data_IF_994692348304
#
_entry.id   IF_994692348304
#
_cell.length_a   1.000
_cell.length_b   1.000
_cell.length_c   1.000
_cell.angle_alpha   90.00
_cell.angle_beta   90.00
_cell.angle_gamma   90.00
#
_symmetry.space_group_name_H-M   'P 1'
#
loop_
_entity.id
_entity.type
_entity.pdbx_description
1 polymer ?
#
# COMPACT_ATOMS: atom_id res chain seq x y z
N UNK A 1 -13.57 -6.17 -26.36
CA UNK A 1 -13.40 -7.70 -25.76
C UNK A 1 -12.23 -8.26 -25.65
N UNK A 2 -12.00 -9.03 -24.53
CA UNK A 2 -10.30 -10.08 -24.60
C UNK A 2 -10.09 -10.10 -25.50
N UNK A 3 -9.02 -10.29 -26.41
CA UNK A 3 -8.23 -10.79 -27.40
C UNK A 3 -8.17 -12.68 -26.33
N UNK A 4 -8.84 -13.75 -26.72
CA UNK A 4 -8.91 -14.97 -26.21
C UNK A 4 -7.20 -16.04 -26.47
N UNK A 5 -6.84 -15.15 -27.70
CA UNK A 5 -5.16 -15.81 -28.12
C UNK A 5 -4.31 -15.30 -27.55
N UNK A 6 -4.58 -14.09 -27.42
CA UNK A 6 -3.40 -12.86 -26.13
C UNK A 6 -3.87 -13.83 -24.84
N UNK A 7 -5.19 -13.96 -24.58
CA UNK A 7 -4.96 -14.07 -22.84
C UNK A 7 -6.05 -15.32 -22.94
N UNK A 8 -5.41 -16.88 -23.11
CA UNK A 8 -6.26 -17.81 -22.95
C UNK A 8 -7.17 -18.22 -21.72
N UNK A 9 -6.51 -17.80 -20.47
CA UNK A 9 -6.77 -18.11 -19.05
C UNK A 9 -8.25 -16.51 -18.70
N UNK A 10 -7.30 -15.56 -18.77
CA UNK A 10 -8.22 -14.15 -18.30
C UNK A 10 -9.65 -14.21 -19.32
N UNK A 11 -9.54 -14.94 -20.16
CA UNK A 11 -10.78 -14.55 -20.82
C UNK A 11 -11.79 -15.14 -20.41
N UNK A 12 -11.52 -15.90 -19.92
CA UNK A 12 -12.34 -17.35 -19.47
C UNK A 12 -12.62 -17.31 -18.31
N UNK A 13 -12.35 -15.95 -17.38
CA UNK A 13 -12.71 -15.58 -16.28
C UNK A 13 -13.68 -14.08 -16.19
N UNK A 14 -14.98 -14.31 -15.49
CA UNK A 14 -15.46 -13.20 -15.74
C UNK A 14 -16.19 -13.01 -14.50
N UNK A 15 -15.75 -14.11 -13.29
CA UNK A 15 -16.17 -13.68 -12.20
C UNK A 15 -14.69 -14.52 -11.27
N UNK A 16 -14.95 -14.61 -9.75
CA UNK A 16 -13.91 -15.44 -9.16
C UNK A 16 -14.43 -16.85 -9.16
N UNK A 17 -15.76 -17.18 -8.96
CA UNK A 17 -15.70 -18.46 -9.63
C UNK A 17 -15.38 -19.57 -10.42
N UNK A 18 -14.84 -18.55 -11.48
CA UNK A 18 -14.44 -19.04 -12.71
C UNK A 18 -13.18 -19.23 -12.69
N UNK A 19 -11.99 -18.21 -11.81
CA UNK A 19 -10.52 -18.38 -11.34
C UNK A 19 -10.72 -19.60 -10.64
N UNK A 20 -11.72 -20.35 -9.69
CA UNK A 20 -11.69 -21.46 -8.68
C UNK A 20 -11.66 -22.42 -9.67
N UNK A 21 -12.11 -22.62 -10.74
CA UNK A 21 -12.34 -23.73 -11.53
C UNK A 21 -10.63 -24.02 -12.56
N UNK A 22 -9.72 -23.14 -11.97
CA UNK A 22 -8.13 -23.78 -12.99
C UNK A 22 -7.29 -24.28 -11.60
N UNK A 23 -6.48 -24.93 -12.00
CA UNK A 23 -5.58 -25.87 -11.24
C UNK A 23 -4.78 -24.71 -10.34
N UNK A 24 -4.24 -24.65 -9.12
CA UNK A 24 -3.17 -23.92 -8.62
C UNK A 24 -2.21 -23.67 -9.65
N UNK A 25 -1.85 -24.51 -10.18
CA UNK A 25 -0.49 -24.67 -10.81
C UNK A 25 -0.53 -23.38 -12.19
N UNK A 26 -2.22 -23.21 -12.08
CA UNK A 26 -2.14 -22.19 -13.31
C UNK A 26 -2.24 -20.85 -12.85
N UNK A 27 -2.21 -20.64 -11.46
CA UNK A 27 -2.66 -19.50 -10.98
C UNK A 27 -1.28 -18.07 -11.40
N UNK A 28 0.04 -18.61 -11.27
CA UNK A 28 0.95 -18.02 -11.63
C UNK A 28 0.48 -17.13 -13.05
N UNK A 29 0.49 -18.36 -14.34
CA UNK A 29 0.17 -17.53 -15.74
C UNK A 29 -1.15 -16.74 -15.68
N UNK A 30 -2.10 -17.00 -14.82
CA UNK A 30 -3.41 -16.25 -14.78
C UNK A 30 -3.18 -15.23 -14.13
N UNK A 31 -1.97 -14.95 -13.40
CA UNK A 31 -1.11 -13.22 -12.74
C UNK A 31 -0.46 -12.66 -13.48
N UNK A 32 0.41 -13.42 -14.72
CA UNK A 32 0.84 -12.70 -16.10
C UNK A 32 0.40 -12.41 -16.99
N UNK A 33 -1.14 -13.35 -17.36
CA UNK A 33 -2.23 -12.35 -18.40
C UNK A 33 -2.64 -11.31 -17.63
N UNK A 34 -3.24 -11.34 -16.20
CA UNK A 34 -4.24 -10.16 -15.84
C UNK A 34 -2.79 -8.88 -15.56
N UNK A 35 -1.57 -8.97 -15.82
CA UNK A 35 -0.25 -8.04 -15.75
C UNK A 35 -0.86 -7.70 -17.21
N UNK A 36 -0.30 -8.60 -18.30
CA UNK A 36 0.12 -7.89 -19.26
C UNK A 36 -1.76 -7.16 -19.94
N UNK A 37 -2.74 -7.66 -19.61
CA UNK A 37 -4.08 -7.54 -19.82
C UNK A 37 -3.83 -5.66 -19.02
N UNK A 38 -4.06 -5.62 -17.91
CA UNK A 38 -3.44 -4.76 -16.79
C UNK A 38 -2.96 -3.16 -17.79
N UNK A 39 -1.94 -3.55 -17.94
CA UNK A 39 -0.78 -2.66 -18.77
C UNK A 39 -1.08 -2.13 -20.17
N UNK A 40 -1.90 -2.92 -20.74
CA UNK A 40 -2.66 -2.75 -22.33
C UNK A 40 -3.69 -1.94 -22.21
N UNK A 41 -4.82 -2.04 -21.15
CA UNK A 41 -5.96 -1.82 -21.11
C UNK A 41 -5.69 -0.63 -20.17
N UNK A 42 -4.81 -0.02 -18.94
CA UNK A 42 -5.09 1.32 -18.19
C UNK A 42 -3.72 1.97 -18.85
N UNK A 43 -3.03 1.25 -19.66
CA UNK A 43 -2.19 2.78 -20.75
C UNK A 43 -3.18 3.66 -21.23
N UNK A 44 -4.19 2.33 -21.76
CA UNK A 44 -5.21 3.71 -22.99
C UNK A 44 -5.73 4.34 -22.37
N UNK A 45 -6.14 4.22 -20.79
CA UNK A 45 -7.15 5.31 -19.89
C UNK A 45 -6.28 5.89 -18.98
N UNK A 46 -5.24 5.83 -18.73
CA UNK A 46 -4.37 6.45 -17.59
C UNK A 46 -4.92 5.81 -16.16
N UNK A 47 -4.99 6.40 -15.01
CA UNK A 47 -5.32 5.82 -13.70
C UNK A 47 -4.30 5.61 -12.79
N UNK A 48 -4.61 5.18 -11.88
CA UNK A 48 -3.61 4.64 -10.62
C UNK A 48 -2.83 3.09 -11.23
N UNK A 49 -1.80 3.21 -12.38
CA UNK A 49 -1.34 2.65 -12.60
C UNK A 49 -0.10 1.17 -12.18
N UNK A 50 0.64 1.81 -11.37
CA UNK A 50 1.67 1.36 -10.48
C UNK A 50 1.21 0.78 -9.01
N UNK A 51 0.01 0.84 -8.71
CA UNK A 51 -0.60 0.37 -7.52
C UNK A 51 -1.31 -0.92 -7.54
N UNK A 52 -1.77 -0.72 -9.18
CA UNK A 52 -2.69 -2.18 -9.34
C UNK A 52 -1.41 -3.06 -10.11
N UNK A 53 -0.26 -2.65 -10.40
CA UNK A 53 0.60 -4.04 -10.54
C UNK A 53 1.35 -4.59 -9.73
N UNK A 54 1.24 -3.62 -8.37
CA UNK A 54 2.02 -4.30 -7.57
C UNK A 54 1.33 -5.57 -6.54
N UNK A 55 -0.04 -5.54 -6.65
CA UNK A 55 -0.97 -6.22 -5.85
C UNK A 55 -1.63 -7.37 -6.63
N UNK A 56 -0.53 -8.09 -8.01
CA UNK A 56 -1.77 -8.54 -8.92
C UNK A 56 -1.66 -10.34 -8.38
N UNK A 57 -0.57 -10.54 -7.99
CA UNK A 57 -0.12 -12.35 -7.24
C UNK A 57 -1.40 -12.22 -6.13
N UNK A 58 -1.26 -10.96 -5.61
CA UNK A 58 -2.27 -10.99 -3.87
C UNK A 58 -3.42 -11.37 -4.28
N UNK A 59 -4.40 -10.43 -5.26
CA UNK A 59 -5.49 -10.45 -5.81
C UNK A 59 -6.01 -11.49 -6.51
N UNK A 60 -5.08 -12.00 -6.92
CA UNK A 60 -5.81 -13.86 -7.63
C UNK A 60 -5.69 -14.17 -6.83
N UNK A 61 -4.76 -14.20 -5.66
CA UNK A 61 -4.46 -15.64 -4.64
C UNK A 61 -6.21 -15.12 -3.53
N UNK A 62 -5.83 -14.07 -3.61
CA UNK A 62 -7.85 -13.63 -2.54
C UNK A 62 -8.75 -14.51 -3.20
N UNK A 63 -8.76 -13.65 -4.62
CA UNK A 63 -10.09 -14.50 -5.04
C UNK A 63 -10.20 -15.57 -5.33
N UNK A 64 -9.03 -16.77 -5.59
CA UNK A 64 -8.94 -18.05 -5.43
C UNK A 64 -9.23 -18.64 -4.65
N UNK A 65 -9.09 -17.91 -3.58
CA UNK A 65 -9.22 -18.49 -1.87
C UNK A 65 -10.62 -18.00 -1.03
N UNK A 66 -11.03 -17.16 -1.46
CA UNK A 66 -12.26 -16.55 -0.63
C UNK A 66 -13.00 -16.30 -1.60
N UNK A 67 -14.56 -16.63 -0.66
CA UNK A 67 -15.78 -17.30 -1.28
C UNK A 67 -16.62 -15.25 -1.93
N UNK A 68 -15.61 -14.30 -2.25
CA UNK A 68 -16.50 -13.35 -2.36
C UNK A 68 -17.09 -13.07 -3.47
N UNK A 69 -18.38 -12.85 -3.51
CA UNK A 69 -18.55 -11.45 -2.40
C UNK A 69 -19.03 -11.96 -1.24
N UNK A 70 -19.15 -13.21 -0.60
CA UNK A 70 -19.65 -13.36 0.60
C UNK A 70 -18.59 -13.27 1.73
N UNK A 71 -17.85 -13.54 1.42
CA UNK A 71 -16.43 -13.62 1.81
C UNK A 71 -16.13 -11.88 1.37
N UNK A 72 -15.64 -11.10 2.28
CA UNK A 72 -15.73 -9.33 2.30
C UNK A 72 -14.67 -8.96 2.34
N UNK A 73 -13.75 -8.18 1.03
CA UNK A 73 -12.94 -7.35 1.03
C UNK A 73 -12.75 -6.12 1.16
N UNK A 74 -12.36 -5.69 1.72
CA UNK A 74 -12.07 -4.02 2.05
C UNK A 74 -10.78 -3.32 2.24
N UNK A 75 -10.90 -2.88 0.41
CA UNK A 75 -9.22 -2.18 0.08
C UNK A 75 -9.36 -0.87 0.59
N UNK A 76 -7.78 -0.50 1.05
CA UNK A 76 -8.08 0.88 1.88
C UNK A 76 -7.66 1.82 0.33
N UNK A 77 -7.73 2.84 0.56
CA UNK A 77 -7.81 3.69 -0.77
C UNK A 77 -8.33 3.07 -2.38
N UNK A 78 -8.52 2.04 -2.37
CA UNK A 78 -8.56 1.46 -3.47
C UNK A 78 -8.20 1.76 -4.93
N UNK A 79 -7.07 2.79 -4.74
CA UNK A 79 -6.52 2.51 -6.25
C UNK A 79 -5.64 1.66 -6.64
N UNK A 80 -5.26 1.05 -6.05
CA UNK A 80 -4.57 -0.94 -6.82
C UNK A 80 -5.88 -2.03 -6.94
N UNK A 81 -6.90 -1.66 -7.22
CA UNK A 81 -8.04 -2.32 -7.34
C UNK A 81 -8.19 -2.76 -8.98
N UNK A 82 -7.52 -2.40 -9.61
CA UNK A 82 -7.83 -2.57 -10.85
C UNK A 82 -7.58 -4.20 -11.25
N UNK A 83 -6.30 -4.89 -10.60
CA UNK A 83 -7.12 -6.20 -10.95
C UNK A 83 -8.28 -6.96 -10.02
N UNK A 84 -8.60 -6.27 -9.14
CA UNK A 84 -9.85 -6.85 -8.18
C UNK A 84 -10.88 -6.40 -9.41
N UNK A 85 -11.27 -5.57 -10.05
CA UNK A 85 -12.39 -5.00 -11.00
C UNK A 85 -12.24 -6.14 -12.33
N UNK A 86 -11.03 -6.63 -12.54
CA UNK A 86 -10.77 -7.05 -13.45
C UNK A 86 -11.48 -8.39 -13.59
N UNK A 87 -10.85 -8.86 -12.51
CA UNK A 87 -11.56 -10.01 -12.01
C UNK A 87 -13.07 -10.41 -11.54
N UNK A 88 -13.78 -8.92 -11.20
CA UNK A 88 -15.08 -9.67 -10.86
C UNK A 88 -16.23 -8.96 -11.61
N UNK A 89 -16.26 -9.32 -13.20
CA UNK A 89 -16.46 -8.82 -13.87
C UNK A 89 -16.69 -7.85 -14.49
N UNK A 90 -15.55 -7.31 -14.49
CA UNK A 90 -15.24 -5.40 -15.64
C UNK A 90 -14.19 -5.48 -15.71
N UNK A 91 -13.65 -7.15 -16.70
CA UNK A 91 -13.03 -6.92 -17.56
C UNK A 91 -12.76 -6.21 -18.74
N UNK A 92 -13.82 -6.02 -19.39
CA UNK A 92 -14.21 -5.66 -20.95
C UNK A 92 -14.31 -3.85 -20.82
N UNK A 93 -14.82 -3.41 -19.45
CA UNK A 93 -14.80 -2.08 -19.32
C UNK A 93 -13.95 -1.26 -18.35
N UNK A 94 -12.83 -2.12 -18.21
CA UNK A 94 -11.71 -1.44 -17.51
C UNK A 94 -11.06 -0.21 -18.23
N UNK A 95 -10.75 -0.27 -19.12
CA UNK A 95 -10.71 0.88 -20.36
C UNK A 95 -11.38 2.04 -20.42
N UNK A 96 -12.61 1.90 -19.32
CA UNK A 96 -13.31 2.95 -19.09
C UNK A 96 -12.73 4.15 -18.00
N UNK A 97 -11.95 3.44 -17.23
CA UNK A 97 -11.74 3.93 -15.64
C UNK A 97 -11.53 5.80 -15.81
N UNK A 98 -12.02 6.18 -14.84
CA UNK A 98 -11.96 7.85 -14.57
C UNK A 98 -12.52 8.88 -15.28
N UNK A 99 -13.48 7.59 -16.96
CA UNK A 99 -14.25 8.62 -17.67
C UNK A 99 -15.57 9.23 -17.25
N UNK A 100 -16.26 9.55 -17.60
CA UNK A 100 -17.75 10.08 -17.09
C UNK A 100 -18.61 8.77 -17.72
N UNK A 101 -19.48 8.44 -16.29
CA UNK A 101 -20.17 6.77 -16.84
C UNK A 101 -19.60 5.88 -17.22
N UNK A 102 -18.44 5.95 -16.88
CA UNK A 102 -17.39 4.35 -17.04
C UNK A 102 -17.10 3.89 -15.55
N UNK A 103 -15.68 2.82 -15.79
CA UNK A 103 -15.98 2.13 -14.41
C UNK A 103 -15.31 3.30 -12.92
N UNK A 104 -15.58 3.26 -11.97
CA UNK A 104 -14.90 4.12 -11.13
C UNK A 104 -13.43 4.06 -11.15
N UNK A 105 -13.21 4.52 -10.43
CA UNK A 105 -11.63 4.51 -10.03
C UNK A 105 -10.80 3.92 -8.73
N UNK A 106 -12.10 3.57 -7.44
CA UNK A 106 -12.31 2.96 -6.74
C UNK A 106 -13.16 1.86 -6.17
N UNK A 107 -12.88 1.01 -5.70
CA UNK A 107 -14.31 0.58 -5.08
C UNK A 107 -15.39 1.37 -5.03
N UNK A 108 -16.59 1.22 -5.35
CA UNK A 108 -17.79 2.08 -5.15
C UNK A 108 -18.89 0.86 -5.00
N UNK A 109 -19.58 1.04 -3.82
CA UNK A 109 -20.71 -0.39 -3.51
C UNK A 109 -21.55 -0.77 -4.66
N UNK A 110 -22.20 0.59 -5.10
CA UNK A 110 -23.07 0.84 -5.98
C UNK A 110 -22.69 0.11 -7.51
N UNK A 111 -21.43 0.00 -7.77
CA UNK A 111 -20.92 -0.39 -9.15
C UNK A 111 -21.05 -1.92 -8.90
N UNK A 112 -20.34 -2.73 -8.00
CA UNK A 112 -20.29 -4.13 -7.81
C UNK A 112 -20.74 -4.44 -6.50
N UNK A 113 -21.38 -5.65 -6.36
CA UNK A 113 -21.06 -6.89 -4.97
C UNK A 113 -20.13 -6.82 -4.62
N UNK A 114 -18.73 -6.95 -5.56
CA UNK A 114 -17.50 -6.86 -4.63
C UNK A 114 -17.12 -6.06 -4.21
N UNK A 115 -17.19 -4.70 -4.42
CA UNK A 115 -16.79 -3.58 -3.43
C UNK A 115 -17.41 -3.85 -2.49
N UNK A 116 -17.24 -4.10 -1.30
CA UNK A 116 -17.87 -4.22 -0.52
C UNK A 116 -18.08 -2.97 0.59
N UNK A 117 -17.24 -2.55 0.63
CA UNK A 117 -17.16 -0.70 1.02
C UNK A 117 -16.85 0.15 0.40
N UNK A 118 -17.11 1.52 0.13
CA UNK A 118 -16.77 2.55 -0.75
C UNK A 118 -15.29 3.41 0.06
N UNK A 119 -14.74 3.48 -1.07
CA UNK A 119 -13.27 4.23 -0.26
C UNK A 119 -12.76 5.09 -1.39
N UNK A 120 -11.78 5.55 -0.33
CA UNK A 120 -11.27 7.30 -1.56
C UNK A 120 -9.84 7.62 -0.95
N UNK A 121 -10.65 7.88 0.61
CA UNK A 121 -9.62 8.50 1.67
C UNK A 121 -8.91 7.19 2.31
N UNK A 122 -7.41 7.22 2.50
CA UNK A 122 -6.49 6.31 3.28
C UNK A 122 -7.04 6.16 4.39
N UNK A 123 -6.44 4.82 5.06
CA UNK A 123 -6.87 4.18 6.46
C UNK A 123 -7.99 4.04 7.16
N UNK A 124 -9.07 3.97 6.45
CA UNK A 124 -10.28 3.65 6.54
C UNK A 124 -10.76 2.07 6.71
N UNK A 125 -9.94 1.25 5.78
CA UNK A 125 -10.11 -0.03 5.78
C UNK A 125 -10.37 -0.80 7.23
N UNK A 126 -9.26 -0.65 7.76
CA UNK A 126 -9.13 -1.54 8.92
C UNK A 126 -10.28 -1.13 10.25
N UNK A 127 -10.65 0.19 10.57
CA UNK A 127 -11.86 0.57 10.94
C UNK A 127 -13.06 0.12 10.31
N UNK A 128 -13.59 -0.15 9.05
CA UNK A 128 -14.52 -0.44 8.01
C UNK A 128 -14.71 -2.30 8.14
N UNK A 129 -13.82 -2.84 8.09
CA UNK A 129 -13.72 -4.58 8.45
C UNK A 129 -13.62 -4.91 9.56
N UNK A 130 -13.22 -4.26 10.53
CA UNK A 130 -13.54 -4.19 12.04
C UNK A 130 -14.86 -4.21 12.18
N UNK A 131 -15.76 -3.41 11.67
CA UNK A 131 -17.29 -3.10 12.12
C UNK A 131 -17.85 -3.78 11.49
N UNK A 132 -17.82 -4.23 10.17
CA UNK A 132 -17.87 -5.71 9.25
C UNK A 132 -18.12 -7.02 10.15
N UNK A 133 -16.84 -7.59 10.72
CA UNK A 133 -16.62 -8.37 11.69
C UNK A 133 -17.14 -8.67 12.54
N UNK A 134 -17.35 -7.45 13.19
CA UNK A 134 -18.41 -7.35 14.57
C UNK A 134 -19.53 -7.38 14.10
N UNK A 135 -20.35 -6.67 13.42
CA UNK A 135 -21.62 -7.12 13.03
C UNK A 135 -21.85 -8.43 12.86
N UNK A 136 -20.89 -9.14 11.82
CA UNK A 136 -21.26 -10.56 11.30
C UNK A 136 -21.37 -11.74 12.47
N UNK A 137 -20.33 -11.32 13.49
CA UNK A 137 -20.40 -12.06 14.74
C UNK A 137 -21.17 -12.04 15.03
N UNK A 138 -22.18 -10.71 15.34
CA UNK A 138 -23.22 -10.99 16.45
C UNK A 138 -24.62 -11.67 15.78
N UNK A 139 -23.84 -11.96 14.38
CA UNK A 139 -25.47 -12.13 13.76
C UNK A 139 -25.04 -14.09 13.48
N UNK A 140 -23.89 -14.72 14.45
CA UNK A 140 -23.31 -15.84 13.93
C UNK A 140 -23.04 -16.37 12.55
N UNK A 141 -22.60 -15.28 11.65
CA UNK A 141 -21.93 -15.32 10.68
C UNK A 141 -20.46 -15.61 10.32
N UNK A 142 -20.31 -16.94 10.12
CA UNK A 142 -18.40 -17.47 9.78
C UNK A 142 -17.68 -16.34 8.78
N UNK A 143 -18.66 -15.89 8.14
CA UNK A 143 -18.02 -15.74 6.74
C UNK A 143 -16.63 -14.27 6.75
N UNK A 144 -15.43 -14.34 6.28
CA UNK A 144 -14.23 -13.60 6.24
C UNK A 144 -14.27 -12.35 5.81
N UNK A 145 -14.02 -11.53 6.91
CA UNK A 145 -13.58 -10.12 6.60
C UNK A 145 -12.25 -9.95 6.43
N UNK A 146 -11.54 -9.07 5.14
CA UNK A 146 -10.57 -8.85 5.13
C UNK A 146 -9.94 -7.59 4.79
N UNK A 147 -9.56 -6.86 5.36
CA UNK A 147 -8.83 -5.81 4.74
C UNK A 147 -7.41 -5.28 4.25
N UNK A 148 -7.44 -5.01 3.04
CA UNK A 148 -6.18 -4.90 2.35
C UNK A 148 -5.62 -3.35 2.60
N UNK A 149 -4.22 -2.71 3.09
CA UNK A 149 -3.80 -1.91 3.47
C UNK A 149 -2.77 -1.44 3.16
N UNK A 150 -2.18 -0.22 2.52
CA UNK A 150 -0.62 -0.19 1.89
C UNK A 150 0.21 0.26 3.33
N UNK A 151 1.72 0.25 3.25
CA UNK A 151 2.53 0.74 4.17
C UNK A 151 2.21 1.96 4.41
N UNK A 152 2.00 3.30 3.82
CA UNK A 152 1.80 4.45 3.73
C UNK A 152 0.58 4.69 4.34
N UNK A 153 -0.60 3.79 4.16
CA UNK A 153 -2.07 4.23 4.97
C UNK A 153 -2.01 3.59 6.32
N UNK A 154 -1.30 3.11 6.72
CA UNK A 154 -0.42 2.48 7.56
C UNK A 154 0.02 3.32 9.01
N UNK A 155 0.22 4.24 8.28
CA UNK A 155 0.91 5.41 9.06
C UNK A 155 0.07 6.83 10.16
N UNK A 156 -1.08 6.47 9.17
CA UNK A 156 -2.01 7.56 9.80
C UNK A 156 -2.96 7.03 11.36
N UNK A 157 -3.51 7.79 11.91
CA UNK A 157 -3.94 7.57 13.51
C UNK A 157 -5.28 6.89 13.33
N UNK A 158 -6.31 6.84 12.45
CA UNK A 158 -7.52 5.88 12.05
C UNK A 158 -6.75 4.29 12.24
N UNK A 159 -5.65 4.26 11.43
CA UNK A 159 -5.19 2.52 11.86
C UNK A 159 -5.02 2.39 12.81
N UNK A 160 -4.16 2.86 13.51
CA UNK A 160 -3.96 2.41 14.72
C UNK A 160 -4.99 2.43 15.83
N UNK A 161 -5.87 3.37 15.70
CA UNK A 161 -7.11 3.71 16.71
C UNK A 161 -7.52 2.26 16.41
N UNK A 162 -8.04 1.97 15.14
CA UNK A 162 -9.01 0.67 14.59
C UNK A 162 -8.07 -0.67 15.39
N UNK A 163 -6.81 -1.10 15.22
CA UNK A 163 -6.24 -2.16 15.62
C UNK A 163 -5.98 -2.06 17.03
N UNK A 164 -5.75 -0.34 17.75
CA UNK A 164 -5.91 -0.53 19.10
C UNK A 164 -7.35 -1.09 20.03
N UNK A 165 -8.18 -0.87 19.48
CA UNK A 165 -9.86 -0.75 19.55
C UNK A 165 -9.60 -2.63 19.02
N UNK A 166 -8.99 -3.39 18.05
CA UNK A 166 -9.65 -4.48 17.90
C UNK A 166 -9.07 -5.36 19.17
N UNK A 167 -7.54 -5.25 19.69
CA UNK A 167 -6.93 -6.00 20.23
C UNK A 167 -7.31 -5.56 21.83
N UNK A 168 -8.03 -4.87 22.22
CA UNK A 168 -8.63 -4.29 23.32
C UNK A 168 -9.82 -4.99 23.46
N UNK A 169 -10.42 -5.83 22.54
CA UNK A 169 -12.25 -6.21 22.77
C UNK A 169 -11.54 -7.47 23.27
N UNK A 170 -12.64 -7.92 24.13
CA UNK A 170 -12.89 -8.83 24.84
C UNK A 170 -13.40 -10.46 23.98
N UNK A 171 -14.06 -9.91 23.24
CA UNK A 171 -14.49 -10.78 21.94
C UNK A 171 -14.01 -10.38 20.93
N UNK A 172 -13.10 -11.22 20.12
CA UNK A 172 -11.98 -11.01 19.24
C UNK A 172 -13.38 -11.48 18.10
N UNK A 173 -12.89 -10.27 17.19
CA UNK A 173 -13.74 -10.82 15.90
C UNK A 173 -12.52 -11.35 14.94
N UNK A 174 -13.25 -11.79 13.73
CA UNK A 174 -12.84 -12.89 13.03
C UNK A 174 -12.02 -11.54 11.32
N UNK A 175 -11.36 -11.17 11.75
CA UNK A 175 -10.43 -9.86 10.77
C UNK A 175 -9.15 -10.47 10.44
N UNK A 176 -8.81 -10.75 8.99
CA UNK A 176 -7.09 -10.65 8.41
C UNK A 176 -7.37 -8.98 8.28
N UNK A 177 -6.09 -8.36 8.56
CA UNK A 177 -5.33 -7.28 7.88
C UNK A 177 -4.45 -7.86 7.23
N UNK A 178 -4.13 -7.12 5.97
CA UNK A 178 -3.08 -7.54 4.77
C UNK A 178 -2.39 -6.53 4.58
N UNK A 179 -1.09 -6.12 5.64
CA UNK A 179 -0.27 -5.20 5.35
C UNK A 179 0.61 -5.47 3.72
N UNK A 180 0.04 -4.82 2.80
CA UNK A 180 0.83 -4.33 1.98
C UNK A 180 1.99 -3.64 1.22
N UNK A 181 2.77 -4.06 1.66
CA UNK A 181 4.56 -2.88 1.99
C UNK A 181 5.43 -3.22 1.01
N UNK A 182 5.43 -2.03 0.09
CA UNK A 182 5.99 -1.23 -0.84
C UNK A 182 6.89 -0.57 -1.04
N UNK A 183 7.38 -0.24 0.55
CA UNK A 183 8.56 1.48 1.56
C UNK A 183 7.80 2.95 0.56
N UNK A 184 6.32 2.57 0.18
CA UNK A 184 6.07 3.74 -0.83
C UNK A 184 4.65 4.27 -0.67
N UNK A 185 4.03 5.44 -0.33
CA UNK A 185 2.98 6.58 -0.37
C UNK A 185 3.33 6.49 -1.88
N UNK A 186 2.64 8.20 -2.23
CA UNK A 186 2.86 8.76 -3.22
C UNK A 186 4.41 8.95 -3.73
N UNK A 187 4.92 9.58 -2.52
CA UNK A 187 6.46 9.67 -2.21
C UNK A 187 7.34 8.36 -1.90
N UNK A 188 8.50 8.78 -1.26
CA UNK A 188 8.67 7.65 -0.28
C UNK A 188 8.06 7.53 0.85
N UNK A 189 7.68 6.36 1.59
CA UNK A 189 7.24 6.33 3.00
C UNK A 189 7.72 6.71 4.21
N UNK A 190 7.14 7.94 5.38
CA UNK A 190 7.85 8.09 5.97
C UNK A 190 7.19 8.09 7.59
N UNK A 191 7.95 8.04 8.80
CA UNK A 191 7.54 8.17 9.93
C UNK A 191 8.45 6.46 10.44
N UNK A 192 8.57 6.63 12.05
CA UNK A 192 8.80 5.44 12.67
C UNK A 192 8.28 4.24 12.36
N UNK A 193 6.87 3.88 11.96
CA UNK A 193 6.74 2.14 11.91
C UNK A 193 7.58 2.06 10.37
N UNK A 194 7.57 3.12 9.46
CA UNK A 194 8.35 2.74 7.95
C UNK A 194 9.69 2.28 8.73
N UNK A 195 10.38 2.89 9.05
CA UNK A 195 11.84 2.56 9.66
C UNK A 195 11.56 1.52 10.35
N UNK A 196 10.64 0.91 10.74
CA UNK A 196 10.59 -0.18 11.40
C UNK A 196 10.47 -1.61 10.82
N UNK A 197 9.15 -1.42 9.73
CA UNK A 197 9.53 -2.18 8.84
C UNK A 197 10.45 -2.53 7.86
N UNK A 198 11.20 -1.52 7.57
CA UNK A 198 12.21 -1.45 6.76
C UNK A 198 13.50 -2.09 7.41
N UNK A 199 13.32 -1.87 8.69
CA UNK A 199 14.48 -2.93 9.22
C UNK A 199 14.31 -4.21 9.28
N UNK A 200 13.21 -5.03 9.50
CA UNK A 200 13.19 -6.13 9.02
C UNK A 200 12.74 -7.07 7.98
N UNK A 201 12.83 -5.85 6.70
CA UNK A 201 13.43 -6.71 5.55
C UNK A 201 14.84 -6.71 5.18
N UNK A 202 15.58 -5.30 5.44
CA UNK A 202 17.01 -5.24 5.56
C UNK A 202 17.59 -6.47 6.23
N UNK A 203 17.50 -6.94 7.26
CA UNK A 203 17.79 -7.91 8.25
C UNK A 203 17.76 -9.56 7.65
N UNK A 204 17.01 -9.98 6.59
CA UNK A 204 17.04 -11.00 5.51
C UNK A 204 18.14 -10.40 3.97
N UNK A 205 18.48 -9.31 3.87
CA UNK A 205 19.72 -9.38 2.96
C UNK A 205 20.88 -9.25 3.74
N UNK A 206 21.09 -8.64 4.88
CA UNK A 206 22.59 -8.73 5.85
C UNK A 206 22.82 -9.84 6.22
N UNK A 207 21.72 -10.50 6.42
CA UNK A 207 21.69 -12.12 6.69
C UNK A 207 22.46 -13.04 5.54
N UNK A 208 21.96 -12.91 4.21
CA UNK A 208 22.16 -13.37 2.91
C UNK A 208 23.50 -12.91 2.70
N UNK A 209 23.92 -11.41 3.06
CA UNK A 209 25.92 -11.14 2.78
C UNK A 209 26.37 -11.64 4.25
N UNK A 210 25.87 -11.85 4.98
CA UNK A 210 26.91 -12.57 6.19
C UNK A 210 26.94 -13.67 5.90
N UNK A 211 26.06 -14.64 5.39
CA UNK A 211 26.47 -15.66 5.02
C UNK A 211 27.68 -16.35 3.67
N UNK A 212 27.30 -15.06 3.06
CA UNK A 212 28.32 -15.24 1.87
C UNK A 212 29.73 -14.89 2.45
N UNK A 213 29.85 -13.97 3.54
CA UNK A 213 31.20 -13.53 3.97
C UNK A 213 31.53 -14.37 5.40
N UNK A 214 30.76 -15.35 5.44
CA UNK A 214 31.14 -16.66 5.92
C UNK A 214 31.97 -17.15 5.75
N UNK A 215 32.30 -17.24 4.34
CA UNK A 215 33.26 -18.15 3.81
C UNK A 215 34.61 -17.48 3.57
N UNK A 216 34.83 -16.02 4.07
CA UNK A 216 35.80 -14.96 4.21
C UNK A 216 36.64 -14.82 5.16
N UNK A 217 35.88 -15.47 6.51
CA UNK A 217 36.14 -15.48 7.57
C UNK A 217 36.70 -16.78 8.50
N UNK A 218 37.86 -16.80 8.65
CA UNK A 218 38.41 -17.45 9.13
C UNK A 218 38.33 -18.10 10.41
N UNK A 219 39.15 -19.38 11.19
CA UNK A 219 38.54 -20.66 12.22
C UNK A 219 37.82 -19.00 13.31
N UNK A 220 36.48 -19.40 13.73
CA UNK A 220 36.10 -18.78 14.90
C UNK A 220 36.68 -19.61 16.37
N UNK A 221 37.95 -20.08 16.65
CA UNK A 221 37.51 -20.17 18.54
C UNK A 221 38.50 -19.09 19.04
N UNK A 222 39.01 -18.39 19.02
CA UNK A 222 40.07 -17.47 20.07
C UNK A 222 39.68 -15.96 19.86
N UNK A 223 38.65 -15.49 19.00
CA UNK A 223 38.52 -14.13 18.69
C UNK A 223 37.45 -13.38 20.17
N UNK A 224 38.15 -12.33 20.94
CA UNK A 224 37.20 -11.70 21.72
C UNK A 224 36.20 -10.82 21.22
N UNK A 225 36.38 -9.92 20.17
CA UNK A 225 35.36 -9.11 19.22
C UNK A 225 34.06 -10.22 19.00
N UNK A 226 34.47 -11.76 18.04
CA UNK A 226 33.55 -12.62 18.07
C UNK A 226 32.46 -13.27 18.96
N UNK A 227 33.06 -12.77 19.96
CA UNK A 227 31.86 -13.15 21.37
C UNK A 227 31.20 -11.79 21.69
N UNK A 228 32.03 -10.38 21.78
CA UNK A 228 31.09 -9.52 21.67
C UNK A 228 29.87 -8.93 21.15
N UNK A 229 30.39 -9.31 19.80
CA UNK A 229 29.36 -9.28 18.53
C UNK A 229 28.39 -10.40 18.43
N UNK A 230 28.13 -11.34 18.49
CA UNK A 230 27.20 -12.63 19.51
C UNK A 230 26.29 -11.99 20.65
N UNK A 231 26.82 -11.41 21.18
CA UNK A 231 26.58 -10.78 22.63
C UNK A 231 25.67 -9.51 22.53
N UNK A 232 25.61 -9.03 21.63
CA UNK A 232 25.67 -7.79 20.60
C UNK A 232 24.24 -8.63 19.78
N UNK A 233 24.21 -8.95 19.50
CA UNK A 233 23.12 -9.67 18.54
C UNK A 233 22.58 -10.40 18.90
N UNK A 234 22.50 -11.10 20.21
CA UNK A 234 21.35 -11.45 20.61
C UNK A 234 20.72 -10.88 21.90
N UNK A 235 21.06 -9.52 22.30
CA UNK A 235 20.45 -8.68 22.63
C UNK A 235 19.63 -7.73 21.61
N UNK A 236 20.38 -7.57 20.21
CA UNK A 236 19.19 -7.03 19.16
C UNK A 236 18.10 -7.72 18.46
N UNK A 237 18.58 -8.82 19.34
CA UNK A 237 17.46 -10.07 18.67
C UNK A 237 16.13 -10.02 19.67
N UNK A 238 16.18 -8.93 20.64
CA UNK A 238 15.10 -9.20 21.67
C UNK A 238 14.49 -7.76 21.42
N UNK A 239 15.30 -6.97 20.78
CA UNK A 239 14.43 -5.66 20.98
C UNK A 239 13.69 -5.21 19.37
N UNK A 240 12.51 -5.05 19.68
CA UNK A 240 11.80 -4.53 18.42
C UNK A 240 12.22 -5.51 17.05
N UNK A 241 11.45 -6.26 16.95
CA UNK A 241 11.27 -6.88 15.44
C UNK A 241 9.54 -6.66 15.08
N UNK A 242 8.81 -6.18 13.73
CA UNK A 242 7.73 -5.58 13.84
C UNK A 242 6.75 -6.80 14.47
N UNK A 243 7.09 -8.29 14.77
CA UNK A 243 6.41 -8.74 15.48
C UNK A 243 5.49 -8.43 16.92
N UNK A 244 7.36 -8.15 17.33
CA UNK A 244 6.47 -8.00 18.78
C UNK A 244 5.54 -6.32 18.42
N UNK A 245 5.50 -5.65 18.22
CA UNK A 245 4.50 -4.25 17.79
C UNK A 245 2.97 -4.63 17.63
N UNK A 246 2.74 -5.44 16.50
CA UNK A 246 1.66 -6.25 16.48
C UNK A 246 0.91 -7.27 17.58
N UNK A 247 1.48 -8.02 17.67
CA UNK A 247 1.31 -9.05 18.66
C UNK A 247 0.64 -8.57 20.11
N UNK A 248 1.49 -7.14 20.34
CA UNK A 248 1.16 -6.51 21.86
C UNK A 248 -0.04 -5.79 21.43
N UNK A 249 -0.43 -5.61 20.20
CA UNK A 249 -1.63 -5.12 19.58
C UNK A 249 -2.63 -6.19 19.95
N UNK A 250 -2.72 -7.26 19.67
CA UNK A 250 -3.50 -8.55 20.05
C UNK A 250 -3.68 -9.30 18.59
N UNK A 251 -2.79 -9.05 17.46
CA UNK A 251 -2.82 -9.47 16.31
C UNK A 251 -1.59 -11.03 16.37
N UNK A 252 -2.46 -11.86 15.94
CA UNK A 252 -1.63 -13.11 15.06
C UNK A 252 -0.35 -12.71 13.80
N UNK A 253 0.50 -11.83 14.37
CA UNK A 253 1.02 -11.96 12.97
C UNK A 253 2.04 -12.60 12.28
N UNK A 254 1.73 -13.05 10.51
CA UNK A 254 2.66 -13.34 9.73
C UNK A 254 3.16 -12.67 8.65
N UNK A 255 4.29 -13.32 8.54
CA UNK A 255 5.39 -12.14 7.39
C UNK A 255 6.72 -11.99 7.70
N UNK A 256 7.46 -10.74 7.31
CA UNK A 256 7.09 -10.49 5.76
C UNK A 256 7.00 -11.83 5.11
N UNK A 257 6.38 -11.72 3.94
CA UNK A 257 6.50 -12.94 2.68
C UNK A 257 6.55 -12.14 1.25
N UNK A 258 7.38 -12.45 0.49
CA UNK A 258 6.87 -11.99 -0.50
C UNK A 258 5.91 -11.90 -1.64
N UNK A 259 4.91 -11.22 -1.59
CA UNK A 259 3.66 -10.69 -2.88
C UNK A 259 3.54 -11.28 -3.95
N UNK A 260 4.89 -11.20 -4.64
CA UNK A 260 4.88 -12.04 -5.76
C UNK A 260 4.83 -13.61 -5.98
N UNK A 261 5.38 -14.13 -5.08
CA UNK A 261 5.28 -15.54 -5.19
C UNK A 261 4.20 -16.07 -4.87
N UNK A 262 2.97 -16.55 -5.50
CA UNK A 262 1.79 -17.14 -5.38
C UNK A 262 1.85 -18.49 -4.71
N UNK A 263 2.12 -19.41 -5.19
CA UNK A 263 2.31 -20.83 -4.03
C UNK A 263 2.82 -20.20 -2.38
N UNK A 264 3.48 -19.30 -2.17
CA UNK A 264 3.70 -18.82 -0.90
C UNK A 264 2.68 -17.80 -0.63
N UNK A 265 2.03 -17.26 -1.34
CA UNK A 265 0.60 -16.28 -0.93
C UNK A 265 -0.64 -18.01 -0.35
N UNK A 266 -0.85 -18.66 -1.53
CA UNK A 266 -1.59 -18.91 -1.58
C UNK A 266 -1.45 -19.95 -0.19
N UNK A 267 -0.24 -20.70 -0.36
CA UNK A 267 -0.48 -21.26 0.95
C UNK A 267 -0.32 -21.00 2.29
N UNK A 268 0.40 -19.47 2.63
CA UNK A 268 -0.10 -18.79 3.96
C UNK A 268 -1.70 -18.17 3.86
N UNK A 269 -1.92 -17.83 2.94
CA UNK A 269 -3.58 -17.40 3.02
C UNK A 269 -4.91 -18.22 3.39
N UNK A 270 -4.60 -19.77 3.04
CA UNK A 270 -5.40 -21.06 3.45
C UNK A 270 -4.89 -21.03 4.70
N UNK A 271 -4.09 -21.41 5.30
CA UNK A 271 -3.08 -21.19 6.49
C UNK A 271 -4.53 -20.06 7.60
N UNK A 272 -4.39 -19.07 6.92
CA UNK A 272 -4.80 -17.61 7.87
C UNK A 272 -6.15 -18.20 7.78
N UNK A 273 -6.85 -18.35 6.77
CA UNK A 273 -8.16 -18.37 6.43
C UNK A 273 -9.07 -19.42 7.71
N UNK A 274 -7.85 -20.64 8.21
CA UNK A 274 -8.39 -21.34 8.85
C UNK A 274 -8.32 -20.74 10.24
N UNK A 275 -7.64 -20.39 10.63
CA UNK A 275 -7.17 -19.64 12.27
C UNK A 275 -8.38 -18.22 12.41
N UNK A 276 -8.83 -18.37 13.63
CA UNK A 276 -10.28 -17.41 14.21
C UNK A 276 -9.51 -16.14 14.84
N UNK A 277 -10.13 -15.01 15.62
CA UNK A 277 -9.32 -14.24 15.70
C UNK A 277 -8.93 -12.81 14.79
N UNK A 278 -8.11 -11.90 15.10
CA UNK A 278 -7.06 -11.07 14.87
C UNK A 278 -6.19 -11.59 13.97
N UNK A 279 -5.72 -11.20 13.01
CA UNK A 279 -4.45 -11.62 12.44
C UNK A 279 -4.13 -10.63 11.44
N UNK A 280 -2.75 -10.54 11.24
CA UNK A 280 -2.13 -9.77 10.12
C UNK A 280 -0.89 -10.63 9.69
N UNK A 281 -1.30 -9.96 8.01
CA UNK A 281 -0.25 -10.89 7.03
C UNK A 281 0.50 -9.36 6.39
N UNK A 282 1.66 -9.75 6.29
CA UNK A 282 2.75 -8.49 6.16
C UNK A 282 3.33 -8.85 4.97
N UNK A 283 2.99 -8.55 3.98
CA UNK A 283 3.23 -9.03 2.20
C UNK A 283 4.22 -8.07 1.70
N UNK A 284 5.58 -8.35 1.37
CA UNK A 284 5.98 -7.59 0.60
C UNK A 284 5.77 -6.99 -0.72
N UNK A 285 5.46 -6.27 -1.26
CA UNK A 285 5.52 -5.85 -3.20
C UNK A 285 6.24 -5.13 -3.33
N UNK A 286 6.64 -4.79 -5.00
CA UNK A 286 7.14 -3.49 -5.91
C UNK A 286 6.12 -2.98 -6.40
N UNK A 287 5.69 -1.70 -6.10
CA UNK A 287 4.76 -0.94 -7.09
C UNK A 287 5.39 -0.64 -8.58
N UNK A 288 4.21 -1.27 -9.27
CA UNK A 288 4.71 -0.98 -10.68
C UNK A 288 5.10 -2.71 -11.50
N UNK A 289 4.81 -3.47 -10.12
CA UNK A 289 6.19 -4.72 -10.82
C UNK A 289 5.02 -4.97 -12.36
N UNK A 290 6.69 -5.67 -12.50
CA UNK A 290 6.49 -6.26 -14.42
C UNK A 290 6.48 -5.04 -15.41
N UNK A 291 6.24 -4.26 -14.94
CA UNK A 291 6.73 -3.08 -16.28
C UNK A 291 7.54 -2.20 -15.23
N UNK A 292 8.63 -2.74 -15.74
CA UNK A 292 10.27 -1.92 -15.68
C UNK A 292 10.26 -0.27 -15.56
N UNK A 293 9.67 0.58 -16.37
CA UNK A 293 9.12 1.53 -16.18
C UNK A 293 8.93 2.78 -15.04
N UNK A 294 8.02 1.42 -14.86
CA UNK A 294 6.59 1.67 -13.69
C UNK A 294 7.87 1.76 -12.14
N UNK A 295 8.68 0.44 -12.10
CA UNK A 295 9.56 0.29 -11.37
C UNK A 295 10.59 0.91 -10.86
N UNK A 296 11.21 1.85 -11.97
CA UNK A 296 12.17 2.45 -12.25
C UNK A 296 12.11 4.11 -11.83
N UNK A 297 10.28 4.70 -12.26
CA UNK A 297 9.74 5.27 -11.40
C UNK A 297 8.32 5.54 -10.86
N UNK A 298 8.15 4.86 -9.68
CA UNK A 298 7.46 4.60 -9.01
C UNK A 298 6.27 6.00 -8.43
N UNK A 299 7.02 7.04 -8.73
CA UNK A 299 6.38 8.31 -8.29
C UNK A 299 5.60 8.86 -9.85
N UNK A 300 6.41 9.18 -10.75
CA UNK A 300 6.09 8.71 -12.17
C UNK A 300 4.47 8.14 -12.50
N UNK A 301 4.76 7.29 -12.23
CA UNK A 301 3.84 5.98 -12.55
C UNK A 301 2.39 5.88 -11.65
N UNK A 302 2.44 6.66 -10.43
CA UNK A 302 1.50 6.59 -9.41
C UNK A 302 0.28 6.82 -9.82
N UNK A 303 -0.28 7.68 -10.85
CA UNK A 303 -1.30 8.54 -11.38
C UNK A 303 -1.28 8.61 -13.07
N UNK A 304 -1.11 8.25 -13.92
CA UNK A 304 -0.93 8.59 -15.59
C UNK A 304 -1.69 8.98 -15.59
N UNK A 305 -1.64 9.92 -17.55
CA UNK A 305 -2.95 9.44 -18.27
C UNK A 305 -2.35 9.01 -19.25
N UNK A 306 -2.92 8.71 -20.11
CA UNK A 306 -3.22 8.10 -21.58
C UNK A 306 -1.52 8.02 -21.94
N UNK A 307 -0.85 6.68 -22.13
CA UNK A 307 0.36 6.82 -22.37
C UNK A 307 0.35 5.22 -23.25
N UNK A 308 1.78 5.21 -24.27
CA UNK A 308 1.71 4.22 -24.86
C UNK A 308 2.72 2.80 -24.19
N UNK A 309 2.29 2.13 -23.44
CA UNK A 309 2.82 1.36 -22.57
C UNK A 309 4.23 0.49 -23.36
N UNK A 310 4.41 0.79 -24.69
CA UNK A 310 5.54 0.26 -25.13
C UNK A 310 6.77 1.38 -25.52
N UNK A 311 6.45 2.93 -24.93
CA UNK A 311 6.98 3.78 -24.72
C UNK A 311 7.25 4.78 -24.08
N UNK A 312 6.44 4.24 -22.75
CA UNK A 312 6.14 4.60 -21.63
C UNK A 312 5.47 6.41 -21.63
N UNK A 313 6.10 7.02 -20.31
CA UNK A 313 5.32 8.57 -20.41
C UNK A 313 6.24 9.29 -21.45
N UNK A 314 5.82 10.10 -22.05
CA UNK A 314 6.44 11.03 -23.27
C UNK A 314 5.85 12.52 -22.67
N UNK A 315 6.85 13.51 -22.27
CA UNK A 315 7.01 14.72 -21.86
C UNK A 315 5.75 15.30 -23.50
N UNK A 316 4.43 15.75 -22.63
CA UNK A 316 4.08 16.67 -23.45
C UNK A 316 5.06 17.91 -23.64
N UNK A 317 5.48 18.30 -25.08
CA UNK A 317 5.89 19.52 -25.75
C UNK A 317 4.85 20.55 -25.64
N UNK A 318 5.54 22.14 -25.01
CA UNK A 318 4.80 22.90 -25.18
C UNK A 318 4.86 23.44 -23.36
N UNK A 319 4.61 25.09 -23.96
CA UNK A 319 4.82 25.98 -22.70
C UNK A 319 3.80 25.31 -21.78
N UNK A 320 3.45 25.23 -20.72
CA UNK A 320 2.62 25.15 -19.77
C UNK A 320 2.17 26.53 -18.95
N UNK A 321 1.28 26.98 -18.94
CA UNK A 321 0.39 27.80 -18.25
C UNK A 321 0.81 27.46 -16.50
N UNK A 322 1.46 28.12 -15.73
CA UNK A 322 1.83 28.17 -14.54
C UNK A 322 -0.06 27.31 -14.02
N UNK A 323 0.23 26.76 -12.94
CA UNK A 323 -0.67 25.91 -11.99
C UNK A 323 -1.44 26.73 -10.78
N UNK A 324 -1.59 26.39 -9.78
CA UNK A 324 -2.04 27.29 -8.16
C UNK A 324 -0.95 26.34 -7.68
N UNK A 325 -0.62 25.16 -8.08
CA UNK A 325 0.39 24.79 -7.55
C UNK A 325 1.88 25.60 -7.15
N UNK A 326 1.90 25.94 -8.49
CA UNK A 326 3.62 26.19 -8.81
C UNK A 326 3.40 27.50 -8.56
N UNK A 327 2.29 28.64 -8.67
CA UNK A 327 1.98 30.02 -8.20
C UNK A 327 2.43 29.64 -6.18
N UNK A 328 2.00 28.68 -5.72
CA UNK A 328 1.80 28.55 -4.18
C UNK A 328 3.36 27.99 -3.91
N UNK A 329 4.26 26.97 -4.87
CA UNK A 329 5.63 26.93 -4.65
C UNK A 329 6.51 27.95 -4.21
N UNK A 330 6.21 28.86 -5.65
CA UNK A 330 6.86 30.07 -5.62
C UNK A 330 6.84 30.80 -4.36
N UNK A 331 5.75 31.23 -4.02
CA UNK A 331 5.24 32.50 -3.08
C UNK A 331 6.02 31.33 -1.82
N UNK A 332 5.40 30.28 -1.05
CA UNK A 332 6.11 29.46 -0.38
C UNK A 332 7.84 29.84 -0.10
N UNK A 333 8.76 29.52 -1.17
CA UNK A 333 9.83 29.57 -0.99
C UNK A 333 10.52 31.16 -0.70
N UNK A 334 9.81 31.94 -1.79
CA UNK A 334 10.19 33.47 -1.33
C UNK A 334 9.55 33.65 0.02
N UNK A 335 8.76 33.28 0.39
CA UNK A 335 8.25 33.73 1.75
C UNK A 335 8.84 33.46 3.10
N UNK A 336 10.22 32.20 2.48
CA UNK A 336 10.63 31.76 3.17
C UNK A 336 12.11 31.87 3.74
N UNK A 337 12.88 32.49 2.50
CA UNK A 337 13.61 33.37 2.03
C UNK A 337 13.86 34.57 2.97
N UNK A 338 12.58 35.17 3.30
CA UNK A 338 12.35 36.55 4.38
C UNK A 338 11.84 36.52 5.26
N UNK A 339 11.57 34.91 5.83
CA UNK A 339 11.04 35.03 7.15
C UNK A 339 11.81 33.59 7.77
N UNK A 340 12.43 33.46 8.35
CA UNK A 340 13.78 32.81 8.98
C UNK A 340 12.67 31.63 9.93
N UNK A 341 11.42 32.10 10.20
CA UNK A 341 10.53 31.39 11.37
C UNK A 341 9.62 30.39 10.54
N UNK A 342 9.16 30.91 8.69
CA UNK A 342 8.28 29.91 8.20
C UNK A 342 8.54 28.33 8.00
N UNK A 343 7.48 27.32 8.34
CA UNK A 343 7.89 26.34 8.14
C UNK A 343 7.29 25.39 7.52
N UNK A 344 7.47 24.80 6.28
CA UNK A 344 6.35 23.93 5.54
C UNK A 344 5.89 22.35 6.20
N UNK A 345 4.61 22.32 5.86
CA UNK A 345 3.72 21.11 6.28
C UNK A 345 3.15 20.57 5.15
N UNK A 346 3.05 19.01 5.05
CA UNK A 346 2.30 18.69 4.43
C UNK A 346 2.22 17.34 4.81
N UNK A 347 0.93 16.65 4.77
CA UNK A 347 0.82 15.26 5.25
C UNK A 347 0.82 14.14 4.13
N UNK A 348 1.85 13.94 3.50
CA UNK A 348 2.40 12.87 2.55
C UNK A 348 2.21 13.59 0.78
N UNK A 349 1.61 14.62 0.94
CA UNK A 349 1.51 15.34 -0.43
C UNK A 349 2.31 16.81 -1.23
N UNK A 350 3.65 16.10 -0.80
CA UNK A 350 4.97 16.61 -1.26
C UNK A 350 4.90 16.94 -2.85
N UNK A 351 4.91 15.97 -3.61
CA UNK A 351 4.84 16.04 -5.17
C UNK A 351 3.35 17.32 -5.56
N UNK A 352 2.06 16.37 -5.08
CA UNK A 352 1.03 17.56 -5.13
C UNK A 352 0.46 18.80 -4.73
N UNK A 353 1.25 19.19 -3.46
CA UNK A 353 0.85 20.29 -2.82
C UNK A 353 2.15 20.96 -3.20
N UNK A 354 2.99 20.69 -4.14
CA UNK A 354 4.39 21.86 -4.66
C UNK A 354 5.50 22.04 -3.84
N UNK A 355 5.54 20.98 -3.07
CA UNK A 355 7.20 20.85 -1.73
C UNK A 355 7.91 20.64 -2.12
N UNK A 356 8.05 20.04 -3.60
CA UNK A 356 9.20 19.58 -4.11
C UNK A 356 10.66 20.76 -3.88
N UNK A 357 10.48 21.94 -4.50
CA UNK A 357 11.94 22.66 -4.20
C UNK A 357 12.07 23.27 -3.12
N UNK A 358 11.31 23.50 -2.00
CA UNK A 358 11.04 23.90 -0.63
C UNK A 358 11.56 22.71 0.21
N UNK A 359 11.29 21.44 -0.05
CA UNK A 359 12.30 20.54 0.83
C UNK A 359 13.31 20.65 0.49
N UNK A 360 14.22 20.87 -0.56
CA UNK A 360 15.31 21.05 -0.91
C UNK A 360 16.29 22.20 -1.07
N UNK A 361 15.71 23.39 -1.02
CA UNK A 361 15.96 24.44 -0.50
C UNK A 361 16.21 24.88 0.88
N UNK A 362 14.69 24.44 1.63
CA UNK A 362 14.99 24.41 3.19
C UNK A 362 14.46 23.05 3.98
N UNK A 363 15.50 21.88 3.96
CA UNK A 363 15.38 20.72 4.48
C UNK A 363 14.79 20.81 6.01
N UNK A 364 15.75 21.51 6.61
CA UNK A 364 15.44 21.58 8.14
C UNK A 364 14.14 22.67 8.41
N UNK A 365 13.38 23.35 8.11
CA UNK A 365 12.12 23.92 7.79
C UNK A 365 10.82 22.77 7.36
N UNK A 366 11.04 21.95 6.75
CA UNK A 366 10.01 20.67 5.98
C UNK A 366 10.00 19.66 6.86
N UNK A 367 8.42 19.41 6.91
CA UNK A 367 7.88 18.73 7.70
C UNK A 367 6.98 17.90 6.72
N UNK A 368 7.01 16.25 6.65
CA UNK A 368 6.03 15.50 5.89
C UNK A 368 5.69 14.54 7.20
N UNK A 369 4.51 15.10 7.51
CA UNK A 369 3.72 14.19 8.83
C UNK A 369 3.16 12.89 7.86
N UNK A 370 3.64 11.74 6.79
CA UNK A 370 3.05 10.99 6.18
C UNK A 370 1.33 11.41 6.10
N UNK A 371 0.42 10.20 5.95
CA UNK A 371 -1.20 10.66 6.00
C UNK A 371 -1.45 10.74 7.36
N UNK A 372 -1.41 11.97 7.61
CA UNK A 372 -1.71 12.22 9.13
C UNK A 372 -2.32 13.60 9.18
N UNK A 373 -3.45 14.12 8.77
CA UNK A 373 -3.71 15.04 8.38
C UNK A 373 -4.19 16.08 9.47
N UNK A 374 -4.83 15.14 11.14
CA UNK A 374 -5.18 15.70 12.06
C UNK A 374 -3.77 15.94 12.81
N UNK A 375 -2.54 14.82 12.76
CA UNK A 375 -1.47 16.02 13.08
C UNK A 375 -0.50 16.93 12.32
N UNK A 376 -0.95 17.04 11.28
CA UNK A 376 -0.56 17.95 10.53
C UNK A 376 -0.27 19.42 10.94
N UNK A 377 -2.18 19.52 11.04
CA UNK A 377 -2.61 20.54 11.84
C UNK A 377 -2.14 20.95 13.58
N UNK A 378 -2.73 20.70 14.08
CA UNK A 378 -2.08 20.15 15.38
C UNK A 378 -0.90 20.59 15.74
N UNK A 379 0.79 19.73 14.95
CA UNK A 379 1.76 20.15 14.88
C UNK A 379 1.74 21.78 14.76
N UNK A 380 1.19 22.28 13.90
CA UNK A 380 1.47 23.23 12.93
C UNK A 380 0.81 24.56 14.36
N UNK A 381 -0.27 24.17 14.99
CA UNK A 381 -0.87 24.95 16.14
C UNK A 381 0.52 24.60 17.28
N UNK A 382 0.93 23.38 18.04
CA UNK A 382 2.08 23.76 18.59
C UNK A 382 3.36 24.59 18.02
N UNK A 383 3.82 24.62 16.95
CA UNK A 383 4.78 25.00 16.37
C UNK A 383 4.44 26.94 16.39
N UNK A 384 3.43 27.33 16.27
CA UNK A 384 2.40 28.51 16.17
C UNK A 384 2.62 28.88 17.71
N UNK A 385 2.16 28.19 18.58
CA UNK A 385 2.57 28.42 20.56
C UNK A 385 3.94 28.95 20.49
N UNK A 386 4.97 28.55 19.52
CA UNK A 386 6.20 29.17 20.20
C UNK A 386 6.85 29.84 19.13
N UNK A 387 6.33 30.86 18.17
CA UNK A 387 6.24 31.75 17.63
C UNK A 387 7.22 31.59 16.27
N UNK A 388 6.50 29.77 15.69
CA UNK A 388 7.16 29.69 14.49
C UNK A 388 5.54 30.73 13.67
N UNK A 389 5.92 30.26 12.28
CA UNK A 389 4.95 30.66 11.09
C UNK A 389 4.69 29.55 10.16
N UNK A 390 4.16 28.46 10.90
CA UNK A 390 3.62 27.42 10.20
C UNK A 390 2.43 27.27 8.88
N UNK A 391 2.68 26.63 7.54
CA UNK A 391 1.89 26.23 6.69
C UNK A 391 2.21 25.17 6.47
N UNK A 392 0.66 24.84 6.65
CA UNK A 392 -0.11 23.31 6.12
C UNK A 392 -0.55 23.40 4.74
N UNK A 393 0.40 22.91 3.98
CA UNK A 393 -0.32 22.44 2.37
C UNK A 393 -0.57 21.40 2.10
N UNK A 394 -2.22 21.43 2.36
CA UNK A 394 -3.05 20.48 2.71
C UNK A 394 -4.34 20.16 1.02
N UNK A 395 -4.94 19.16 0.83
CA UNK A 395 -5.51 19.69 -0.09
C UNK A 395 -7.32 19.41 0.71
N UNK A 396 -8.12 20.16 -0.04
CA UNK A 396 -9.90 21.08 0.74
C UNK A 396 -10.05 19.01 1.00
N UNK A 397 -10.17 18.42 0.50
CA UNK A 397 -10.91 16.90 0.57
C UNK A 397 -10.29 16.37 2.09
N UNK A 398 -8.91 16.37 1.91
CA UNK A 398 -8.46 16.23 3.36
C UNK A 398 -8.40 16.41 4.96
N UNK A 399 -8.25 18.09 4.71
CA UNK A 399 -8.71 18.75 5.55
C UNK A 399 -10.40 18.64 6.36
N UNK A 400 -10.90 17.61 5.88
CA UNK A 400 -12.05 17.25 6.39
C UNK A 400 -11.70 15.76 7.09
N UNK A 401 -10.24 15.67 7.07
CA UNK A 401 -9.85 14.68 8.59
C UNK A 401 -9.35 15.36 9.63
#
# INVERSE_FOLDING_TARGET
MIDSARYPRLSRIQSPDDLRRFDESELPAIADELRAYLIESVGKSGGHFGAGLGVIELTVALHYLYQTPVDQLVWDVGHQTYPHKILTGRRDDIHTVKQKDGVAPFPKREESPFDTFGVGHSSTSISAALGMAIARQLEGDERKVVAVIGDGAMTAGMAYEALNHAGGMDSEPNLLVILNDNNMSISEAVGGLTKMLGRATGSRTLNALREGGKKILGDKKHNPTARFVKRWEEHWKGMFVPSTFFEEMGFHYTGPIDGHDIPALVATLKTLKGLKGLKLLHVMTTKGKGYERAEGDQIGYHAVGPFDPDKGLVAKGGAKKPTYTDVFSDWLCDAAAAEPRLLGITPAMREGSGLVRFSKEYPERYFDVAIAEQHAVTLAAGMATQGAKPVVAIYSTFLQR
#
